data_IF_336680254422
#
_entry.id   IF_336680254422
#
_cell.length_a   1.000
_cell.length_b   1.000
_cell.length_c   1.000
_cell.angle_alpha   90.00
_cell.angle_beta   90.00
_cell.angle_gamma   90.00
#
_symmetry.space_group_name_H-M   'P 1'
#
loop_
_entity.id
_entity.type
_entity.pdbx_description
1 polymer ?
#
# COMPACT_ATOMS: atom_id res chain seq x y z
N UNK A 1 15.39 -16.79 -3.68
CA UNK A 1 14.94 -15.91 -2.92
C UNK A 1 13.67 -16.17 -2.40
N UNK A 2 12.50 -15.66 -2.19
CA UNK A 2 11.32 -15.90 -1.60
C UNK A 2 10.73 -14.81 -1.71
N UNK A 3 9.23 -14.59 -2.34
CA UNK A 3 8.27 -13.16 -2.62
C UNK A 3 7.83 -13.30 -0.89
N UNK A 4 7.68 -11.55 -1.07
CA UNK A 4 7.34 -11.22 0.24
C UNK A 4 5.98 -10.19 0.02
N UNK A 5 5.00 -10.47 1.07
CA UNK A 5 3.45 -9.71 1.19
C UNK A 5 3.62 -9.03 2.96
N UNK A 6 2.56 -8.05 2.88
CA UNK A 6 2.42 -7.70 4.17
C UNK A 6 1.78 -9.08 5.10
N UNK A 7 1.99 -8.89 6.36
CA UNK A 7 1.14 -9.84 7.01
C UNK A 7 -0.72 -9.59 7.68
N UNK A 8 -0.17 -8.06 7.84
CA UNK A 8 -2.01 -8.16 7.42
C UNK A 8 -2.41 -6.36 6.81
N UNK A 9 -3.43 -6.16 6.78
CA UNK A 9 -3.63 -4.68 6.34
C UNK A 9 -3.35 -3.69 6.83
N UNK A 10 -2.44 -2.82 6.08
CA UNK A 10 -2.26 -1.80 6.89
C UNK A 10 -2.88 -0.03 6.15
N UNK A 11 -3.29 0.76 7.00
CA UNK A 11 -3.58 1.66 6.60
C UNK A 11 -2.76 3.18 6.92
N UNK A 12 -2.70 3.97 6.22
CA UNK A 12 -1.97 5.21 6.55
C UNK A 12 -2.88 6.65 5.71
N UNK A 13 -2.88 7.48 6.47
CA UNK A 13 -3.36 9.36 6.27
C UNK A 13 -1.96 10.29 6.23
N UNK A 14 -2.41 10.82 5.26
CA UNK A 14 -1.50 11.76 5.19
C UNK A 14 -2.12 13.02 4.24
N UNK A 15 -1.17 14.04 4.03
CA UNK A 15 -1.19 15.18 2.94
C UNK A 15 -0.36 14.46 1.94
N UNK A 16 -1.14 14.83 0.54
CA UNK A 16 -0.74 14.60 -0.59
C UNK A 16 0.52 16.60 -1.03
N UNK A 17 2.18 15.50 -1.38
CA UNK A 17 3.25 16.66 -1.11
C UNK A 17 2.75 17.92 -2.33
N UNK A 18 2.04 17.15 -3.50
CA UNK A 18 2.11 17.67 -4.44
C UNK A 18 0.39 18.82 -4.60
N UNK A 19 -0.77 17.90 -3.95
CA UNK A 19 -1.91 18.71 -4.28
C UNK A 19 -2.25 19.31 -3.17
N UNK A 20 -1.27 19.17 -1.72
CA UNK A 20 -2.08 19.72 -0.58
C UNK A 20 -3.24 18.93 -0.07
N UNK A 21 -3.69 17.71 -0.84
CA UNK A 21 -5.30 17.43 -0.38
C UNK A 21 -4.48 16.25 0.27
N UNK A 22 -5.88 15.89 1.20
CA UNK A 22 -6.18 14.85 2.47
C UNK A 22 -5.95 13.76 1.57
N UNK A 23 -4.94 12.38 1.78
CA UNK A 23 -4.86 11.01 1.47
C UNK A 23 -5.31 10.54 2.14
N UNK A 24 -5.65 9.17 2.10
CA UNK A 24 -5.98 7.71 2.48
C UNK A 24 -5.35 6.53 2.07
N UNK A 25 -4.60 6.01 2.58
CA UNK A 25 -4.45 4.46 1.53
C UNK A 25 -4.33 3.78 2.37
N UNK A 26 -4.98 2.13 1.84
CA UNK A 26 -4.62 0.96 2.36
C UNK A 26 -4.17 0.06 1.57
N UNK A 27 -3.25 -0.64 2.19
CA UNK A 27 -2.35 -1.36 1.45
C UNK A 27 -2.76 -2.87 2.43
N UNK A 28 -3.28 -3.88 1.31
CA UNK A 28 -3.53 -5.10 1.36
C UNK A 28 -2.30 -6.51 1.27
N UNK A 29 -2.67 -6.73 1.86
CA UNK A 29 -1.80 -8.34 1.28
C UNK A 29 -1.86 -9.13 -0.11
N UNK A 30 -1.18 -9.45 -0.83
CA UNK A 30 -1.48 -9.85 -1.59
C UNK A 30 -0.83 -11.33 -2.35
N UNK A 31 -1.65 -11.94 -2.95
CA UNK A 31 -0.48 -13.49 -3.50
C UNK A 31 0.43 -13.37 -4.16
N UNK A 32 0.95 -14.75 -4.17
CA UNK A 32 2.66 -14.65 -4.75
C UNK A 32 2.30 -14.46 -6.29
N UNK A 33 3.14 -13.88 -6.98
CA UNK A 33 3.33 -13.44 -8.37
C UNK A 33 2.26 -12.02 -8.77
N UNK A 34 2.01 -11.73 -8.23
CA UNK A 34 0.87 -10.20 -7.83
C UNK A 34 1.20 -9.30 -8.37
N UNK A 35 2.78 -9.02 -8.33
CA UNK A 35 3.54 -7.53 -8.46
C UNK A 35 2.54 -6.77 -7.29
N UNK A 36 3.38 -5.31 -7.75
CA UNK A 36 2.66 -3.59 -6.84
C UNK A 36 1.59 -3.14 -8.05
N UNK A 37 0.54 -3.15 -7.54
CA UNK A 37 -0.74 -2.29 -8.25
C UNK A 37 -0.98 -1.50 -7.05
N UNK A 38 -1.53 -0.04 -7.64
CA UNK A 38 -2.10 0.94 -7.04
C UNK A 38 -3.63 1.33 -7.40
#
# INVERSE_FOLDING_TARGET
MRQRTLGRPVAVQGIGLHSGAPVELQLEPAPADSGITF
#
